data_IF_584834103960
#
_entry.id   IF_584834103960
#
_cell.length_a   1.000
_cell.length_b   1.000
_cell.length_c   1.000
_cell.angle_alpha   90.00
_cell.angle_beta   90.00
_cell.angle_gamma   90.00
#
_symmetry.space_group_name_H-M   'P 1'
#
loop_
_entity.id
_entity.type
_entity.pdbx_description
1 polymer ?
#
# COMPACT_ATOMS: atom_id res chain seq x y z
N UNK A 1 4.63 15.98 -1.54
CA UNK A 1 4.50 14.56 -0.55
C UNK A 1 3.59 13.65 -0.88
N UNK A 2 3.84 12.51 -0.76
CA UNK A 2 3.24 11.55 -1.32
C UNK A 2 1.77 11.13 0.26
N UNK A 3 0.35 10.48 -0.18
CA UNK A 3 -0.46 10.17 0.94
C UNK A 3 -0.18 8.93 -0.05
N UNK A 4 -0.08 7.89 1.26
CA UNK A 4 -0.16 6.46 1.30
C UNK A 4 -0.79 5.88 2.62
N UNK A 5 -1.65 5.02 2.08
CA UNK A 5 -2.23 4.18 3.12
C UNK A 5 -1.54 2.73 3.68
N UNK A 6 -1.97 2.58 4.73
CA UNK A 6 -1.22 1.30 5.52
C UNK A 6 -1.15 0.16 4.40
N UNK A 7 -1.77 -0.41 3.72
CA UNK A 7 -1.57 -1.50 3.17
C UNK A 7 -0.93 -1.17 1.83
N UNK A 8 -0.96 -0.01 1.12
CA UNK A 8 -0.34 0.02 -0.02
C UNK A 8 1.02 0.09 0.10
N UNK A 9 2.07 0.66 1.47
CA UNK A 9 2.97 0.63 2.07
C UNK A 9 3.59 -0.86 2.27
N UNK A 10 2.65 -1.87 2.10
CA UNK A 10 3.09 -3.35 1.90
C UNK A 10 2.83 -3.34 0.50
N UNK A 11 2.03 -3.12 -0.22
CA UNK A 11 1.84 -3.62 -1.71
C UNK A 11 2.68 -3.47 -2.66
N UNK A 12 3.17 -2.06 -2.62
CA UNK A 12 3.78 -1.57 -3.11
C UNK A 12 5.52 -2.29 -3.30
N UNK A 13 5.82 -2.98 -2.25
CA UNK A 13 6.84 -4.27 -2.28
C UNK A 13 7.06 -5.09 -3.06
N UNK A 14 5.69 -5.27 -3.67
CA UNK A 14 5.41 -6.52 -4.51
C UNK A 14 5.14 -6.04 -6.03
N UNK A 15 5.19 -4.75 -6.35
CA UNK A 15 4.98 -4.27 -7.46
C UNK A 15 5.41 -4.74 -8.74
N UNK A 16 5.01 -5.79 -9.38
CA UNK A 16 5.37 -6.21 -11.24
C UNK A 16 4.86 -5.45 -11.95
N UNK A 17 4.00 -4.58 -11.66
CA UNK A 17 3.49 -3.86 -13.27
C UNK A 17 2.22 -4.27 -13.35
N UNK A 18 1.90 -4.84 -12.67
CA UNK A 18 -0.02 -5.37 -12.33
C UNK A 18 -0.45 -4.71 -11.53
N UNK A 19 -2.24 -4.56 -12.31
CA UNK A 19 -3.06 -3.66 -11.37
C UNK A 19 -4.48 -4.13 -12.23
N UNK A 20 -5.28 -3.05 -11.81
CA UNK A 20 -6.62 -3.57 -11.76
C UNK A 20 -6.96 -2.72 -13.77
N UNK A 21 -5.88 -1.66 -13.97
CA UNK A 21 -6.26 -1.39 -15.34
C UNK A 21 -4.81 -0.62 -15.84
N UNK A 22 -4.58 -0.25 -17.06
CA UNK A 22 -3.51 0.50 -17.38
C UNK A 22 -3.37 1.73 -16.62
N UNK A 23 -4.19 2.99 -16.39
CA UNK A 23 -4.20 3.82 -15.70
C UNK A 23 -3.90 3.47 -14.55
N UNK A 24 -4.62 2.01 -13.68
CA UNK A 24 -4.15 2.41 -12.43
C UNK A 24 -2.53 1.73 -12.31
N UNK A 25 -1.83 0.97 -13.48
CA UNK A 25 -0.29 0.78 -13.51
C UNK A 25 0.45 2.11 -13.60
N UNK A 26 -0.12 2.36 -14.31
CA UNK A 26 0.59 4.00 -14.69
C UNK A 26 0.56 5.02 -13.49
N UNK A 27 -0.49 5.38 -12.70
CA UNK A 27 -0.24 5.77 -11.44
C UNK A 27 0.62 4.97 -10.49
N UNK A 28 0.41 3.89 -10.10
CA UNK A 28 1.26 3.34 -9.12
C UNK A 28 2.65 3.43 -9.79
N UNK A 29 3.14 3.10 -10.59
CA UNK A 29 4.53 3.42 -11.64
C UNK A 29 4.95 4.93 -11.44
N UNK A 30 3.87 5.80 -11.76
CA UNK A 30 4.47 7.43 -11.18
C UNK A 30 4.87 7.44 -9.57
N UNK A 31 4.10 6.88 -8.90
CA UNK A 31 4.10 7.25 -7.54
C UNK A 31 5.32 5.88 -7.16
N UNK A 32 5.88 5.20 -7.61
CA UNK A 32 6.86 4.53 -7.37
C UNK A 32 8.19 5.51 -8.03
N UNK A 33 8.05 5.96 -8.61
CA UNK A 33 9.17 6.70 -9.36
C UNK A 33 9.36 8.00 -8.60
N UNK A 34 8.42 8.64 -7.49
CA UNK A 34 8.40 9.54 -6.99
C UNK A 34 8.94 9.41 -5.87
N UNK A 35 8.55 7.99 -4.96
CA UNK A 35 9.14 7.03 -3.96
C UNK A 35 10.47 7.03 -4.24
N UNK A 36 10.96 6.68 -5.11
CA UNK A 36 12.52 6.37 -5.40
C UNK A 36 13.58 7.53 -5.45
N UNK A 37 12.28 8.56 -5.99
CA UNK A 37 13.62 9.80 -6.19
C UNK A 37 13.35 10.65 -4.68
N UNK A 38 13.22 10.41 -3.56
CA UNK A 38 13.09 10.67 -1.81
C UNK A 38 12.03 11.23 -1.50
N UNK A 39 10.61 11.21 -2.51
CA UNK A 39 9.13 12.37 -1.70
C UNK A 39 8.92 10.91 -0.89
N UNK A 40 8.90 12.24 0.46
CA UNK A 40 8.10 11.56 1.62
C UNK A 40 7.01 11.26 1.83
N UNK A 41 6.56 10.28 2.51
CA UNK A 41 5.35 9.53 2.69
C UNK A 41 4.77 10.10 3.12
N UNK A 42 3.31 10.53 3.71
CA UNK A 42 2.62 11.24 5.01
C UNK A 42 1.37 9.69 5.06
N UNK A 43 1.78 9.30 6.12
CA UNK A 43 0.16 8.05 6.19
C UNK A 43 -1.17 8.41 6.25
N UNK A 44 -2.07 8.04 5.80
CA UNK A 44 -3.30 8.35 5.84
C UNK A 44 -4.05 6.95 5.88
N UNK A 45 -5.19 7.42 6.80
CA UNK A 45 -6.26 6.76 7.11
C UNK A 45 -7.33 6.42 5.69
N UNK A 46 -7.51 6.27 4.78
CA UNK A 46 -8.98 5.85 3.74
C UNK A 46 -8.00 5.99 2.49
N UNK A 47 -8.92 6.29 1.10
CA UNK A 47 -7.87 6.58 0.17
C UNK A 47 -6.81 7.20 0.12
N UNK A 48 -5.58 7.17 -0.80
CA UNK A 48 -4.73 7.83 -0.57
C UNK A 48 -4.37 7.94 -2.51
N UNK A 49 -3.43 8.47 -2.58
CA UNK A 49 -3.07 9.01 -4.02
C UNK A 49 -2.87 7.72 -5.10
N UNK A 50 -2.52 6.45 -4.79
CA UNK A 50 -2.74 5.09 -5.69
C UNK A 50 -4.06 5.47 -6.05
N UNK A 51 -5.09 5.38 -4.82
CA UNK A 51 -6.56 5.11 -5.22
C UNK A 51 -7.37 5.95 -6.31
N UNK A 52 -6.55 7.11 -6.95
CA UNK A 52 -6.71 7.71 -7.90
C UNK A 52 -7.79 6.96 -9.24
N UNK A 53 -7.65 5.81 -9.29
CA UNK A 53 -7.69 5.02 -10.70
C UNK A 53 -8.55 3.83 -9.91
N UNK A 54 -8.39 3.42 -8.97
CA UNK A 54 -8.87 2.45 -8.53
C UNK A 54 -10.60 2.21 -8.51
N UNK A 55 -10.65 0.87 -8.44
CA UNK A 55 -12.63 0.03 -9.25
C UNK A 55 -12.96 0.46 -8.20
N UNK A 56 -12.64 0.87 -7.03
CA UNK A 56 -13.22 0.37 -5.70
C UNK A 56 -13.17 2.07 -5.05
N UNK A 57 -12.90 2.83 -5.97
CA UNK A 57 -13.03 4.33 -5.68
C UNK A 57 -14.26 5.27 -6.05
N UNK A 58 -15.84 4.89 -5.50
CA UNK A 58 -17.01 5.60 -5.64
C UNK A 58 -17.36 6.60 -5.30
N UNK A 59 -17.52 7.84 -5.79
CA UNK A 59 -18.39 9.40 -5.36
C UNK A 59 -17.19 9.20 -4.25
N UNK A 60 -15.47 9.04 -4.42
CA UNK A 60 -14.71 9.79 -3.57
C UNK A 60 -14.69 8.71 -2.12
N UNK A 61 -15.28 7.82 -2.00
CA UNK A 61 -15.47 6.76 -0.85
C UNK A 61 -14.87 5.27 -1.39
N UNK A 62 -13.89 4.63 -0.88
CA UNK A 62 -13.63 3.44 -0.95
C UNK A 62 -15.20 2.59 -0.79
N UNK A 63 -15.45 1.33 -1.79
CA UNK A 63 -16.37 0.79 -1.11
C UNK A 63 -16.22 -0.52 -0.74
N UNK A 64 -15.05 -0.71 -0.29
CA UNK A 64 -14.35 -1.65 0.98
C UNK A 64 -14.13 -1.23 1.75
N UNK A 65 -13.85 0.08 2.23
CA UNK A 65 -13.58 0.46 2.96
C UNK A 65 -13.29 0.14 4.20
N UNK A 66 -14.50 -0.67 4.94
CA UNK A 66 -14.01 -1.56 6.24
C UNK A 66 -13.13 -2.78 6.33
N UNK A 67 -13.33 -3.26 5.53
CA UNK A 67 -12.27 -4.22 5.07
C UNK A 67 -11.12 -4.30 4.89
N UNK A 68 -10.81 -2.94 3.89
CA UNK A 68 -9.62 -2.36 3.52
C UNK A 68 -9.05 -1.82 4.61
N UNK A 69 -9.46 -1.11 5.60
CA UNK A 69 -8.86 -0.36 7.10
C UNK A 69 -8.65 -1.20 8.09
N UNK A 70 -9.27 -2.70 8.06
CA UNK A 70 -8.63 -3.96 8.99
C UNK A 70 -7.55 -4.49 8.74
N UNK A 71 -7.23 -4.42 7.24
CA UNK A 71 -6.02 -4.01 6.65
C UNK A 71 -5.16 -3.42 6.68
N UNK A 72 -5.27 -2.29 6.78
CA UNK A 72 -4.38 -1.05 6.80
C UNK A 72 -3.91 -1.04 8.31
N UNK A 73 -4.60 -0.85 9.55
CA UNK A 73 -4.53 -1.07 10.49
C UNK A 73 -3.34 -2.28 10.62
N UNK A 74 -4.07 -3.96 10.55
CA UNK A 74 -2.92 -4.35 10.31
C UNK A 74 -1.34 -4.43 10.19
N UNK A 75 -1.19 -3.99 8.89
CA UNK A 75 0.18 -3.50 8.41
C UNK A 75 0.76 -2.42 9.33
N UNK A 76 0.24 -1.39 9.44
CA UNK A 76 0.39 -0.17 10.15
C UNK A 76 1.10 -0.89 11.73
N UNK A 77 0.47 -1.94 12.31
CA UNK A 77 0.63 -2.41 13.28
C UNK A 77 1.89 -3.08 13.30
N UNK A 78 2.52 -3.90 12.06
CA UNK A 78 3.71 -4.71 11.79
C UNK A 78 4.70 -4.08 11.45
N UNK A 79 4.79 -2.50 10.76
CA UNK A 79 5.29 -2.03 10.25
C UNK A 79 5.99 -0.70 11.87
N UNK A 80 5.16 -0.76 12.56
CA UNK A 80 5.28 0.47 13.66
C UNK A 80 5.41 1.31 13.21
N UNK A 81 4.29 1.93 12.53
CA UNK A 81 3.68 3.05 12.05
C UNK A 81 2.51 3.53 12.60
N UNK A 82 1.95 4.81 12.36
CA UNK A 82 0.72 5.33 12.77
C UNK A 82 0.40 6.37 11.69
N UNK A 83 -1.17 6.76 11.57
CA UNK A 83 -1.80 7.31 10.63
C UNK A 83 -1.25 8.38 11.29
N UNK A 84 -0.48 10.10 10.27
CA UNK A 84 -0.16 10.92 10.41
C UNK A 84 1.62 10.91 10.65
N UNK A 85 1.83 9.60 10.49
CA UNK A 85 3.51 9.37 10.90
C UNK A 85 3.85 9.96 9.59
N UNK A 86 4.91 10.73 9.24
CA UNK A 86 5.66 10.90 8.00
C UNK A 86 7.59 9.90 7.98
N UNK A 87 7.23 9.24 7.18
CA UNK A 87 8.41 8.60 6.59
C UNK A 87 9.14 8.62 5.11
N UNK A 88 10.20 8.43 4.87
CA UNK A 88 10.43 7.81 4.22
C UNK A 88 10.36 6.57 3.40
N UNK A 89 10.86 6.33 2.05
CA UNK A 89 10.67 4.90 1.61
C UNK A 89 11.64 4.57 1.77
N UNK A 90 12.74 4.62 2.14
CA UNK A 90 13.77 3.42 2.38
C UNK A 90 13.34 2.92 3.94
N UNK A 91 12.87 3.82 4.84
CA UNK A 91 12.34 3.44 6.20
C UNK A 91 11.24 2.76 6.13
N UNK A 92 10.23 2.58 5.22
CA UNK A 92 9.51 1.57 4.68
C UNK A 92 9.87 0.29 4.42
N UNK A 93 11.08 0.11 3.30
CA UNK A 93 11.68 -0.74 2.67
C UNK A 93 12.09 -1.60 3.99
N UNK A 94 13.01 -0.74 4.45
CA UNK A 94 14.06 -1.55 6.01
C UNK A 94 12.84 -2.33 6.60
N UNK A 95 12.10 -1.63 7.07
CA UNK A 95 11.11 -2.12 7.48
C UNK A 95 10.39 -3.56 7.34
N UNK A 96 10.04 -3.65 6.01
CA UNK A 96 9.54 -4.75 5.01
C UNK A 96 10.38 -5.75 4.89
N UNK A 97 11.58 -5.39 4.61
CA UNK A 97 12.71 -6.32 4.83
C UNK A 97 13.51 -7.38 6.33
N UNK A 98 12.60 -6.39 7.15
CA UNK A 98 12.59 -7.58 8.93
C UNK A 98 11.28 -8.49 8.86
N UNK A 99 10.13 -8.48 7.71
CA UNK A 99 9.02 -8.94 8.20
C UNK A 99 9.17 -10.74 7.71
N UNK A 100 8.26 -11.35 8.24
CA UNK A 100 8.62 -13.38 8.38
C UNK A 100 7.20 -13.54 6.78
N UNK A 101 7.51 -14.29 6.32
CA UNK A 101 6.04 -14.96 5.32
C UNK A 101 5.30 -14.96 5.91
N UNK A 102 5.33 -15.41 7.02
CA UNK A 102 4.11 -15.93 8.13
C UNK A 102 3.03 -14.12 8.54
N UNK A 103 4.00 -12.95 8.62
CA UNK A 103 3.58 -11.88 8.83
C UNK A 103 2.30 -11.51 7.53
N UNK A 104 2.74 -11.80 6.54
CA UNK A 104 2.14 -11.55 5.09
C UNK A 104 1.07 -12.64 5.12
N UNK A 105 1.34 -14.02 5.06
CA UNK A 105 -0.02 -14.65 5.02
C UNK A 105 -0.89 -14.53 5.65
N UNK A 106 -0.62 -14.11 7.29
CA UNK A 106 -1.80 -13.94 7.99
C UNK A 106 -2.70 -12.25 7.83
N UNK A 107 -2.24 -11.12 7.13
CA UNK A 107 -2.79 -10.10 6.69
C UNK A 107 -3.25 -10.29 5.61
N UNK A 108 -2.98 -10.80 4.09
CA UNK A 108 -3.23 -11.21 3.08
C UNK A 108 -3.95 -12.60 2.48
N UNK A 109 -4.50 -13.79 3.28
CA UNK A 109 -4.94 -14.54 3.15
C UNK A 109 -5.89 -14.21 1.99
N UNK A 110 -6.96 -13.85 2.07
CA UNK A 110 -7.93 -13.30 1.36
C UNK A 110 -7.62 -12.43 0.45
N UNK A 111 -6.39 -11.95 -0.03
CA UNK A 111 -5.90 -10.88 -1.10
C UNK A 111 -6.22 -11.43 -2.64
N UNK A 112 -6.79 -10.26 -3.22
CA UNK A 112 -6.73 -10.98 -4.90
C UNK A 112 -5.25 -11.75 -5.17
N UNK A 113 -4.17 -10.59 -5.21
CA UNK A 113 -3.04 -10.28 -5.60
C UNK A 113 -1.60 -11.70 -4.83
N UNK A 114 -2.53 -12.36 -3.95
CA UNK A 114 -1.59 -13.48 -2.58
C UNK A 114 -0.67 -14.07 -3.29
N UNK A 115 -1.14 -14.29 -5.02
CA UNK A 115 0.14 -15.39 -5.52
C UNK A 115 0.86 -14.68 -6.13
N UNK A 116 0.86 -13.01 -6.25
CA UNK A 116 2.11 -12.61 -6.71
C UNK A 116 3.08 -12.09 -5.41
N UNK A 117 2.55 -11.83 -4.16
CA UNK A 117 3.51 -11.27 -3.37
C UNK A 117 3.83 -12.86 -2.52
N UNK A 118 4.11 -13.90 -2.97
CA UNK A 118 4.04 -15.33 -2.27
C UNK A 118 4.86 -15.96 -3.23
N UNK A 119 5.50 -15.93 -4.17
CA UNK A 119 5.94 -16.42 -5.22
C UNK A 119 7.67 -16.79 -4.68
#
# INVERSE_FOLDING_TARGET
MLRIRGHHLLCLQFFEGKGYSERFVNNIENVVKRLRRGERIKIVRGKDDICSFCPHLNNGECTLDEKVYKKDKSVLKLFHLNSGDIVSWDRVVDIFKSLSKKDFLNICKNCLWKDICLK
#
